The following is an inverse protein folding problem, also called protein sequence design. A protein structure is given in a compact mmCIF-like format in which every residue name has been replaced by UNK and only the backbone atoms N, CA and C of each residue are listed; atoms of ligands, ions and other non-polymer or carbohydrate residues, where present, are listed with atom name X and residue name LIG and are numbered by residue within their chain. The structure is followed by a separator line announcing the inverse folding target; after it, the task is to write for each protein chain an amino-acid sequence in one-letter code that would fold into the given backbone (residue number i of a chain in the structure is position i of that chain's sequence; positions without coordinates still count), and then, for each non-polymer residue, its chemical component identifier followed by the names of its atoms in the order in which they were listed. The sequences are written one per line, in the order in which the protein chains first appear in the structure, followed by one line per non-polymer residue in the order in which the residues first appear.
data_IF_273504911917
#
_entry.id   IF_273504911917
#
_cell.length_a   1.000
_cell.length_b   1.000
_cell.length_c   1.000
_cell.angle_alpha   90.00
_cell.angle_beta   90.00
_cell.angle_gamma   90.00
#
_symmetry.space_group_name_H-M   'P 1'
#
loop_
_entity.id
_entity.type
_entity.pdbx_description
1 polymer ?
#
# COMPACT_ATOMS: atom_id res chain seq x y z
N UNK A 1 -8.87 4.77 4.34
CA UNK A 1 -10.33 5.55 3.94
C UNK A 1 -11.49 5.15 4.10
N UNK A 2 -12.04 3.79 4.08
CA UNK A 2 -12.96 2.87 4.25
C UNK A 2 -13.74 2.57 2.51
N UNK A 3 -13.00 3.51 1.60
CA UNK A 3 -13.71 3.44 0.22
C UNK A 3 -14.81 3.24 -0.14
N UNK A 4 -15.66 2.45 -0.92
CA UNK A 4 -17.20 2.62 -1.15
C UNK A 4 -17.77 2.27 0.14
N UNK A 5 -17.41 2.14 1.05
CA UNK A 5 -18.90 1.61 2.11
C UNK A 5 -18.65 2.57 3.43
N UNK A 6 -19.57 2.91 3.27
CA UNK A 6 -19.57 3.83 4.12
C UNK A 6 -21.02 3.64 5.42
N UNK A 7 -21.16 2.59 6.23
CA UNK A 7 -21.81 1.76 7.07
C UNK A 7 -21.74 2.17 8.33
N UNK A 8 -22.71 1.75 9.78
CA UNK A 8 -22.62 1.14 10.46
C UNK A 8 -21.71 0.54 11.31
N UNK A 9 -21.45 -0.39 10.70
CA UNK A 9 -20.50 -1.48 10.95
C UNK A 9 -18.85 -1.83 10.63
N UNK A 10 -18.44 -0.90 9.59
CA UNK A 10 -17.44 -0.76 9.21
C UNK A 10 -16.35 1.24 9.97
N UNK A 11 -15.06 0.50 9.83
CA UNK A 11 -14.47 1.45 10.25
C UNK A 11 -13.64 2.24 9.19
N UNK A 12 -13.46 3.60 9.01
CA UNK A 12 -13.65 4.22 8.05
C UNK A 12 -12.09 4.75 7.62
N UNK A 13 -11.24 3.34 7.55
CA UNK A 13 -9.56 3.13 7.73
C UNK A 13 -9.18 1.99 8.88
N UNK A 14 -7.90 1.89 8.52
CA UNK A 14 -7.36 0.97 9.15
C UNK A 14 -6.31 1.86 10.38
N UNK A 15 -5.94 2.61 9.60
CA UNK A 15 -5.20 4.15 10.74
C UNK A 15 -5.92 4.20 11.83
N UNK A 16 -7.23 3.79 11.92
CA UNK A 16 -7.83 4.43 13.55
C UNK A 16 -7.67 3.34 14.38
N UNK A 17 -6.74 2.10 13.92
CA UNK A 17 -6.94 0.97 14.96
C UNK A 17 -5.66 0.47 15.02
N UNK A 18 -4.74 0.41 13.50
CA UNK A 18 -3.10 0.56 13.68
C UNK A 18 -2.55 1.50 13.12
N UNK A 19 -1.21 1.63 13.66
CA UNK A 19 -0.34 2.69 12.77
C UNK A 19 0.08 1.67 10.93
N UNK A 20 -0.25 2.63 10.60
CA UNK A 20 0.35 2.79 8.40
C UNK A 20 1.36 3.18 8.36
N UNK A 21 1.81 2.40 7.79
CA UNK A 21 3.22 2.78 7.36
C UNK A 21 3.30 3.47 5.99
N UNK A 22 2.31 2.37 5.16
CA UNK A 22 2.34 3.01 3.64
C UNK A 22 1.09 2.44 3.27
N UNK A 23 0.23 3.48 2.33
CA UNK A 23 -0.65 3.37 1.51
C UNK A 23 -0.32 2.95 0.29
N UNK A 24 -1.03 2.01 -0.81
CA UNK A 24 -1.25 1.62 -1.93
C UNK A 24 -2.60 2.17 -2.49
N UNK A 25 -2.68 3.35 -3.04
CA UNK A 25 -4.00 3.52 -3.62
C UNK A 25 -4.39 2.59 -4.88
N UNK A 26 -5.96 2.20 -4.81
CA UNK A 26 -6.46 1.53 -6.11
C UNK A 26 -7.50 0.65 -5.22
N UNK A 27 -8.84 0.34 -6.58
CA UNK A 27 -10.14 -0.35 -6.53
C UNK A 27 -10.05 -1.58 -7.67
N UNK A 28 -9.06 -2.27 -7.49
CA UNK A 28 -8.08 -2.86 -6.74
C UNK A 28 -6.79 -1.82 -7.22
N UNK A 29 -5.56 -2.16 -6.65
CA UNK A 29 -4.42 -1.72 -6.98
C UNK A 29 -3.85 -2.35 -8.27
N UNK A 30 -3.35 -1.44 -9.39
CA UNK A 30 -2.65 -2.32 -9.97
C UNK A 30 -1.02 -2.88 -9.46
N UNK A 31 -0.90 -4.18 -10.06
CA UNK A 31 0.32 -4.72 -9.61
C UNK A 31 1.73 -4.19 -9.98
N UNK A 32 1.81 -2.99 -10.59
CA UNK A 32 2.87 -2.07 -10.43
C UNK A 32 2.66 -1.53 -9.16
N UNK A 33 1.47 -0.57 -9.18
CA UNK A 33 1.34 0.10 -8.09
C UNK A 33 1.39 -0.77 -6.35
N UNK A 34 1.52 -1.83 -6.41
CA UNK A 34 1.34 -3.11 -5.18
C UNK A 34 2.79 -2.84 -4.94
N UNK A 35 3.26 -3.60 -6.17
CA UNK A 35 5.07 -3.52 -6.08
C UNK A 35 5.34 -2.68 -5.89
N UNK A 36 5.63 -1.13 -5.97
CA UNK A 36 5.99 -0.04 -5.75
C UNK A 36 5.90 0.09 -4.94
N UNK A 37 4.73 0.20 -3.85
CA UNK A 37 4.20 0.64 -2.35
C UNK A 37 5.28 -0.75 -1.43
N UNK A 38 5.88 -2.06 -1.89
CA UNK A 38 6.77 -2.80 -1.12
C UNK A 38 7.85 -2.45 -1.36
N UNK A 39 8.18 -1.73 -2.51
CA UNK A 39 9.85 -1.45 -2.49
C UNK A 39 9.90 -0.69 -1.40
N UNK A 40 8.87 0.52 -1.67
CA UNK A 40 9.07 2.18 -0.72
C UNK A 40 9.14 1.43 0.59
N UNK A 41 8.28 0.41 0.82
CA UNK A 41 8.56 -0.03 2.11
C UNK A 41 9.55 -0.59 2.81
N UNK A 42 10.43 -1.57 1.91
CA UNK A 42 11.87 -1.74 1.99
C UNK A 42 13.19 -0.45 2.07
N UNK A 43 12.36 0.56 1.35
CA UNK A 43 13.08 1.66 1.26
C UNK A 43 13.76 2.34 3.24
N UNK A 44 12.31 2.45 3.59
CA UNK A 44 11.90 3.32 4.80
C UNK A 44 12.89 2.26 5.85
N UNK A 45 12.59 0.55 5.89
CA UNK A 45 12.75 0.01 6.54
C UNK A 45 14.42 0.48 6.86
N UNK A 46 15.14 0.14 5.60
CA UNK A 46 16.55 0.70 5.21
C UNK A 46 17.03 1.46 5.72
N UNK A 47 16.30 2.80 5.80
CA UNK A 47 16.59 4.45 6.22
C UNK A 47 16.83 4.24 7.70
N UNK A 48 16.31 2.92 8.61
CA UNK A 48 15.79 3.27 10.12
C UNK A 48 14.33 4.30 10.05
N UNK A 49 14.06 5.10 9.15
CA UNK A 49 13.12 5.74 9.74
C UNK A 49 11.87 5.18 10.54
N UNK A 50 11.21 4.24 10.44
CA UNK A 50 9.99 3.72 10.40
C UNK A 50 10.53 3.51 12.52
N UNK A 51 11.70 2.91 12.27
CA UNK A 51 11.74 2.56 13.59
C UNK A 51 12.11 3.64 14.51
N UNK A 52 12.86 4.12 13.70
CA UNK A 52 12.84 5.47 15.28
C UNK A 52 11.78 6.70 15.02
N UNK A 53 10.74 6.77 14.14
CA UNK A 53 9.26 7.05 14.54
C UNK A 53 8.56 6.40 15.45
N UNK A 54 8.53 5.74 15.27
CA UNK A 54 7.63 4.41 16.04
C UNK A 54 8.46 4.18 17.46
N UNK A 55 9.72 4.52 17.80
CA UNK A 55 9.91 4.54 18.96
C UNK A 55 9.98 6.07 19.58
N UNK A 56 10.10 6.95 18.61
CA UNK A 56 9.55 8.65 19.38
C UNK A 56 8.01 8.84 19.47
N UNK A 57 7.27 8.67 18.20
CA UNK A 57 5.30 8.96 18.39
C UNK A 57 4.25 7.41 18.55
N UNK A 58 5.07 6.22 18.15
CA UNK A 58 4.12 5.09 18.13
C UNK A 58 3.57 5.20 17.11
N UNK A 59 3.57 6.14 15.67
CA UNK A 59 2.92 6.48 14.52
C UNK A 59 3.27 5.44 13.71
N UNK A 60 2.52 4.96 12.81
CA UNK A 60 3.42 4.63 11.88
C UNK A 60 4.31 5.66 9.88
N UNK A 61 4.64 5.65 9.16
CA UNK A 61 5.39 6.32 8.45
C UNK A 61 4.15 7.25 7.22
N UNK A 62 2.55 6.97 7.44
CA UNK A 62 1.37 7.14 6.62
C UNK A 62 2.07 8.00 5.18
N UNK A 63 2.65 6.85 4.51
CA UNK A 63 3.46 7.28 2.89
C UNK A 63 2.07 7.00 2.28
N UNK A 64 1.62 7.76 1.45
CA UNK A 64 0.86 7.31 0.17
C UNK A 64 1.50 7.51 -1.36
N UNK A 65 1.81 6.16 -1.52
CA UNK A 65 2.44 6.00 -2.83
C UNK A 65 1.54 6.83 -3.70
N UNK A 66 2.13 7.10 -4.70
CA UNK A 66 1.59 7.28 -6.23
C UNK A 66 0.84 5.95 -7.05
N UNK A 67 0.18 6.56 -7.48
CA UNK A 67 -0.82 5.14 -8.04
C UNK A 67 -0.02 5.11 -10.05
N UNK A 68 0.68 3.86 -9.95
CA UNK A 68 1.56 3.83 -10.92
C UNK A 68 0.75 3.21 -11.95
N UNK A 69 0.16 4.07 -13.22
CA UNK A 69 -0.83 3.47 -14.79
C UNK A 69 -0.53 2.20 -15.02
N UNK A 70 -1.57 1.06 -15.04
CA UNK A 70 -1.77 -0.15 -15.37
C UNK A 70 -1.02 -0.31 -16.82
N UNK A 71 -0.18 -0.99 -17.00
CA UNK A 71 -0.30 -1.34 -18.50
C UNK A 71 -1.41 -1.62 -18.99
N UNK A 72 -1.49 -0.71 -20.09
CA UNK A 72 -2.95 -0.85 -20.89
C UNK A 72 -3.23 -2.36 -21.71
N UNK A 73 -2.39 -3.23 -21.49
CA UNK A 73 -2.45 -4.57 -22.55
C UNK A 73 -2.00 -5.85 -21.30
N UNK A 74 -3.18 -6.50 -21.98
CA UNK A 74 -3.17 -7.64 -20.78
C UNK A 74 -1.92 -8.74 -21.58
N UNK A 75 -0.47 -9.11 -20.85
CA UNK A 75 0.21 -9.72 -21.01
C UNK A 75 -0.39 -11.21 -20.94
N UNK A 76 -0.01 -11.58 -22.04
CA UNK A 76 -0.41 -13.47 -21.99
C UNK A 76 0.71 -13.86 -21.30
N UNK A 77 -0.01 -14.35 -20.14
CA UNK A 77 0.87 -15.49 -19.40
C UNK A 77 0.55 -17.23 -20.41
N UNK A 78 1.81 -17.55 -21.05
CA UNK A 78 1.48 -18.76 -21.35
C UNK A 78 1.80 -19.87 -20.53
N UNK A 79 0.78 -20.20 -19.71
CA UNK A 79 0.85 -21.79 -18.63
C UNK A 79 1.38 -22.76 -19.83
N UNK A 80 2.46 -23.09 -20.49
CA UNK A 80 2.42 -24.36 -20.58
C UNK A 80 2.27 -25.03 -21.68
N UNK A 81 3.20 -23.90 -23.09
CA UNK A 81 3.55 -24.57 -24.32
C UNK A 81 4.63 -25.19 -23.95
N UNK A 82 4.99 -26.76 -24.72
CA UNK A 82 5.76 -27.29 -25.06
C UNK A 82 6.60 -26.96 -26.03
#
# INVERSE_FOLDING_TARGET
SGGMFNNYAIVQGVDQVVPVDVYAPGCPPTPETLIHAIETLHQLIEDGEIMRRRAATGAGADVHVTEIPAATQPVPVLLGVR
#
